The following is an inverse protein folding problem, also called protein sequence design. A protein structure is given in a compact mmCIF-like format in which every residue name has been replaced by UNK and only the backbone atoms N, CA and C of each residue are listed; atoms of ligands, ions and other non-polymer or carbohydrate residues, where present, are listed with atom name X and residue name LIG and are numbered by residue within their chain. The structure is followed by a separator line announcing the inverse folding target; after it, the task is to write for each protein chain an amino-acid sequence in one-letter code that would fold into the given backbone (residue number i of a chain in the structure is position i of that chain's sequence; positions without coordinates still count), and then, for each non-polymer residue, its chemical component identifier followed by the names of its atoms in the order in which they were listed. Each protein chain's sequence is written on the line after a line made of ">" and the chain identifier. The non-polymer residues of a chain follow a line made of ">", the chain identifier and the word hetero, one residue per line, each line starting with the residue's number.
data_IF_836763830626
#
_entry.id   IF_836763830626
#
_cell.length_a   1.000
_cell.length_b   1.000
_cell.length_c   1.000
_cell.angle_alpha   90.00
_cell.angle_beta   90.00
_cell.angle_gamma   90.00
#
_symmetry.space_group_name_H-M   'P 1'
#
loop_
_entity.id
_entity.type
_entity.pdbx_description
1 polymer ?
#
# COMPACT_ATOMS: atom_id res chain seq x y z
N UNK A 1 7.68 -5.40 -4.73
CA UNK A 1 7.87 -6.86 -5.20
C UNK A 1 6.41 -6.98 -6.09
N UNK A 2 6.81 -8.01 -6.86
CA UNK A 2 5.91 -7.57 -8.12
C UNK A 2 6.04 -8.81 -8.74
N UNK A 3 4.84 -10.08 -9.11
CA UNK A 3 4.94 -10.90 -9.80
C UNK A 3 5.36 -11.08 -11.10
N UNK A 4 6.48 -11.29 -11.80
CA UNK A 4 6.17 -11.40 -13.80
C UNK A 4 6.25 -12.76 -13.55
N UNK A 5 5.42 -13.01 -15.29
CA UNK A 5 4.75 -14.11 -15.95
C UNK A 5 5.66 -15.40 -16.02
N UNK A 6 7.14 -15.20 -15.87
CA UNK A 6 8.06 -16.52 -15.67
C UNK A 6 8.29 -16.59 -14.32
N UNK A 7 7.09 -16.30 -12.97
CA UNK A 7 6.87 -16.34 -11.89
C UNK A 7 7.93 -15.96 -10.86
N UNK A 8 8.98 -14.90 -11.21
CA UNK A 8 9.53 -14.60 -10.85
C UNK A 8 9.22 -13.00 -10.00
N UNK A 9 9.71 -12.88 -8.91
CA UNK A 9 9.39 -11.75 -8.12
C UNK A 9 10.08 -10.26 -8.47
N UNK A 10 9.93 -9.27 -9.02
CA UNK A 10 11.04 -8.16 -9.32
C UNK A 10 10.71 -7.10 -7.96
N UNK A 11 11.44 -6.15 -7.98
CA UNK A 11 11.44 -5.21 -7.63
C UNK A 11 10.55 -3.70 -7.80
N UNK A 12 10.20 -3.48 -7.64
CA UNK A 12 8.91 -2.04 -8.32
C UNK A 12 9.77 -0.87 -7.88
N UNK A 13 9.97 -0.52 -6.21
CA UNK A 13 10.37 0.59 -5.66
C UNK A 13 11.13 0.10 -4.29
N UNK A 14 11.87 0.90 -4.09
CA UNK A 14 12.83 0.67 -2.63
C UNK A 14 12.68 1.60 -1.78
N UNK A 15 12.39 2.42 -0.57
CA UNK A 15 12.72 3.30 0.10
C UNK A 15 13.74 2.77 1.33
N UNK A 16 14.16 3.82 1.94
CA UNK A 16 14.50 3.52 3.62
C UNK A 16 13.23 3.80 4.48
N UNK A 17 12.12 4.25 4.05
CA UNK A 17 11.25 4.34 4.85
C UNK A 17 10.44 3.22 4.26
N UNK A 18 9.29 2.79 5.36
CA UNK A 18 8.69 1.65 5.45
C UNK A 18 7.35 2.51 4.52
N UNK A 19 7.02 1.64 3.35
CA UNK A 19 5.54 2.39 2.90
C UNK A 19 4.62 2.48 3.86
N UNK A 20 3.59 3.29 3.58
CA UNK A 20 2.15 3.49 4.30
C UNK A 20 1.18 2.12 2.95
N UNK A 21 0.25 1.82 3.79
CA UNK A 21 -0.80 1.26 2.85
C UNK A 21 -1.24 2.00 1.67
N UNK A 22 -1.64 3.28 1.47
CA UNK A 22 -2.08 3.94 0.42
C UNK A 22 -0.99 4.08 -0.46
N UNK A 23 0.55 4.22 -0.67
CA UNK A 23 1.76 4.49 -0.84
C UNK A 23 2.08 3.27 -1.54
N UNK A 24 2.10 2.01 -1.28
CA UNK A 24 2.53 0.70 -1.77
C UNK A 24 1.37 0.43 -3.03
N UNK A 25 0.01 0.82 -2.40
CA UNK A 25 -1.03 0.88 -3.95
C UNK A 25 -0.56 1.44 -5.04
N UNK A 26 -0.02 2.67 -4.74
CA UNK A 26 0.06 3.79 -5.83
C UNK A 26 1.00 3.71 -6.28
N UNK A 27 2.18 2.74 -5.84
CA UNK A 27 3.38 2.55 -6.38
C UNK A 27 3.25 0.86 -7.22
N UNK A 28 2.35 0.19 -6.50
CA UNK A 28 1.59 -0.94 -7.06
C UNK A 28 1.29 -0.99 -9.02
N UNK A 29 -0.14 0.32 -8.31
CA UNK A 29 -1.26 0.12 -9.76
C UNK A 29 -0.47 0.87 -10.60
N UNK A 30 0.77 2.12 -10.26
CA UNK A 30 1.38 2.89 -11.67
C UNK A 30 2.09 1.78 -12.11
N UNK A 31 3.10 0.84 -11.83
CA UNK A 31 3.60 -0.27 -12.40
C UNK A 31 2.89 -1.50 -13.02
N UNK A 32 2.02 -1.61 -12.47
CA UNK A 32 0.60 -2.16 -13.07
C UNK A 32 -0.04 -1.66 -14.55
N UNK A 33 0.62 -0.39 -14.64
CA UNK A 33 -0.92 0.63 -15.89
C UNK A 33 -1.35 0.49 -15.39
N UNK A 34 -2.27 0.87 -14.19
CA UNK A 34 -3.53 0.73 -13.38
C UNK A 34 -4.48 2.22 -13.51
N UNK A 35 -3.08 3.12 -13.17
CA UNK A 35 -3.64 4.72 -12.81
C UNK A 35 -3.76 5.50 -14.01
N UNK A 36 -4.91 4.68 -14.38
CA UNK A 36 -5.01 5.33 -15.90
C UNK A 36 -6.21 6.59 -15.55
N UNK A 37 -6.94 5.87 -14.63
CA UNK A 37 -8.70 6.64 -14.33
C UNK A 37 -8.53 7.98 -13.88
N UNK A 38 -9.49 8.76 -14.30
CA UNK A 38 -9.36 10.12 -13.71
C UNK A 38 -9.71 9.92 -12.42
N UNK A 39 -8.90 11.22 -11.27
CA UNK A 39 -8.86 11.46 -10.14
C UNK A 39 -10.59 11.74 -10.02
N UNK A 40 -11.19 10.77 -8.77
CA UNK A 40 -12.36 11.20 -8.03
C UNK A 40 -13.31 10.04 -9.13
N UNK A 41 -13.26 9.44 -10.32
CA UNK A 41 -13.52 8.41 -10.83
C UNK A 41 -13.84 7.40 -10.21
N UNK A 42 -15.55 6.94 -10.38
CA UNK A 42 -16.05 5.69 -9.68
C UNK A 42 -15.29 4.23 -9.68
N UNK A 43 -14.28 4.34 -11.09
CA UNK A 43 -13.33 3.23 -11.55
C UNK A 43 -12.14 3.48 -10.65
N UNK A 44 -11.91 4.83 -10.17
CA UNK A 44 -10.63 4.62 -9.40
C UNK A 44 -10.89 4.51 -8.24
N UNK A 45 -11.82 5.21 -7.52
CA UNK A 45 -12.28 4.41 -6.38
C UNK A 45 -12.48 2.53 -6.18
N UNK A 46 -13.12 1.97 -7.03
CA UNK A 46 -13.25 0.52 -6.94
C UNK A 46 -11.93 0.28 -6.88
N UNK A 47 -10.92 0.77 -7.63
CA UNK A 47 -9.61 -0.18 -7.46
C UNK A 47 -8.62 0.43 -6.77
N UNK A 48 -8.55 1.61 -6.03
CA UNK A 48 -7.57 1.88 -4.49
C UNK A 48 -9.05 1.06 -3.22
N UNK A 49 -9.95 1.04 -3.33
CA UNK A 49 -11.09 1.16 -2.13
C UNK A 49 -10.66 2.51 -1.41
N UNK A 50 -11.73 1.74 -0.30
CA UNK A 50 -11.78 3.02 0.94
C UNK A 50 -10.93 2.81 1.73
N UNK A 51 -10.11 1.75 1.79
CA UNK A 51 -9.27 1.98 3.36
C UNK A 51 -7.75 1.84 2.92
N UNK A 52 -6.60 3.21 2.87
CA UNK A 52 -5.49 3.68 2.62
C UNK A 52 -4.39 3.30 3.80
N UNK A 53 -5.13 3.13 4.76
CA UNK A 53 -4.35 2.86 6.18
C UNK A 53 -4.43 0.62 6.52
N UNK A 54 -3.08 0.46 7.20
CA UNK A 54 -3.31 -0.49 8.12
C UNK A 54 -3.44 -0.44 9.09
N UNK A 55 -4.28 -1.54 9.83
CA UNK A 55 -4.55 -1.65 11.41
C UNK A 55 -3.37 -1.46 12.14
N UNK A 56 -2.07 -1.27 11.65
CA UNK A 56 -0.71 -1.11 12.38
C UNK A 56 -0.14 0.08 12.07
N UNK A 57 -0.48 0.93 11.32
CA UNK A 57 -1.14 2.20 10.56
C UNK A 57 -1.34 3.07 11.75
N UNK A 58 -2.85 3.07 11.93
CA UNK A 58 -3.94 3.68 12.80
C UNK A 58 -3.46 3.91 14.14
N UNK A 59 -3.09 1.90 14.87
CA UNK A 59 -2.96 2.43 15.97
C UNK A 59 -1.37 2.32 16.29
N UNK A 60 -0.77 2.93 15.51
CA UNK A 60 0.92 2.91 16.34
C UNK A 60 1.30 3.25 17.60
N UNK A 61 0.73 4.21 18.24
CA UNK A 61 0.62 4.32 19.41
C UNK A 61 0.57 3.46 20.52
N UNK A 62 -0.46 2.60 20.10
CA UNK A 62 -0.99 1.24 20.83
C UNK A 62 0.59 0.54 20.83
N UNK A 63 1.01 0.01 19.73
CA UNK A 63 1.80 -0.86 19.63
C UNK A 63 3.20 -0.39 20.38
N UNK A 64 3.45 0.90 20.20
CA UNK A 64 4.81 1.12 21.17
C UNK A 64 4.31 1.14 22.59
N UNK A 65 2.82 1.54 23.22
CA UNK A 65 2.58 0.82 24.44
C UNK A 65 3.40 -0.43 25.01
N UNK A 66 3.91 -0.38 26.25
CA UNK A 66 4.17 -1.22 27.10
C UNK A 66 3.60 -1.78 27.88
N UNK A 67 2.58 -1.20 28.04
CA UNK A 67 1.19 -1.39 29.06
C UNK A 67 0.47 -2.56 29.15
N UNK A 68 0.60 -3.25 27.98
CA UNK A 68 0.22 -4.77 27.60
C UNK A 68 1.31 -5.52 28.58
N UNK A 69 2.42 -5.33 29.08
CA UNK A 69 3.57 -6.14 30.32
C UNK A 69 2.93 -5.86 31.31
N UNK A 70 1.99 -5.22 32.12
CA UNK A 70 1.75 -5.25 33.72
C UNK A 70 0.83 -5.80 33.57
#
# INVERSE_FOLDING_TARGET
>A
MLKQDDGVYACIAEDDVRYNLGEVKEELMAAMGLNTEEAGSVAAFLRRGYKTSTWFEDDRALEQSGEWRL
#
